data_IF_425752397357
#
_entry.id   IF_425752397357
#
_cell.length_a   1.000
_cell.length_b   1.000
_cell.length_c   1.000
_cell.angle_alpha   90.00
_cell.angle_beta   90.00
_cell.angle_gamma   90.00
#
_symmetry.space_group_name_H-M   'P 1'
#
loop_
_entity.id
_entity.type
_entity.pdbx_description
1 polymer ?
#
# COMPACT_ATOMS: atom_id res chain seq x y z
N UNK A 1 18.14 -2.72 2.30
CA UNK A 1 17.32 -1.45 2.07
C UNK A 1 17.37 -2.14 0.67
N UNK A 2 16.06 -1.72 0.78
CA UNK A 2 15.30 -2.28 -0.98
C UNK A 2 15.93 -0.60 -1.40
N UNK A 3 16.00 -0.42 -2.48
CA UNK A 3 16.64 0.66 -3.35
C UNK A 3 15.12 0.71 -4.07
N UNK A 4 14.53 2.03 -4.39
CA UNK A 4 13.42 2.57 -4.91
C UNK A 4 13.62 1.90 -6.81
N UNK A 5 14.68 1.74 -6.92
CA UNK A 5 14.92 0.69 -8.08
C UNK A 5 13.77 -0.89 -8.06
N UNK A 6 14.42 -1.28 -6.84
CA UNK A 6 13.73 -2.86 -6.69
C UNK A 6 12.27 -2.55 -6.74
N UNK A 7 11.84 -1.69 -5.66
CA UNK A 7 10.28 -1.24 -5.44
C UNK A 7 9.49 -1.60 -6.63
N UNK A 8 10.46 -0.39 -7.85
CA UNK A 8 9.64 -0.74 -9.37
C UNK A 8 9.62 -1.49 -10.42
N UNK A 9 10.84 -2.54 -10.00
CA UNK A 9 10.93 -4.01 -10.57
C UNK A 9 9.59 -4.94 -10.05
N UNK A 10 8.97 -4.65 -8.34
CA UNK A 10 7.80 -5.25 -7.36
C UNK A 10 6.80 -4.96 -8.19
N UNK A 11 6.57 -3.65 -8.04
CA UNK A 11 5.50 -2.97 -8.84
C UNK A 11 5.23 -3.50 -10.64
N UNK A 12 6.41 -3.73 -11.25
CA UNK A 12 6.27 -3.98 -12.79
C UNK A 12 5.75 -5.53 -12.74
N UNK A 13 6.35 -6.45 -11.87
CA UNK A 13 6.06 -7.22 -12.00
C UNK A 13 4.64 -8.12 -10.93
N UNK A 14 3.93 -7.18 -10.53
CA UNK A 14 2.23 -7.18 -10.38
C UNK A 14 1.61 -6.93 -11.70
N UNK A 15 2.27 -6.41 -12.59
CA UNK A 15 1.40 -5.64 -13.93
C UNK A 15 2.20 -6.19 -15.12
N UNK A 16 2.69 -7.63 -14.91
CA UNK A 16 3.47 -8.11 -15.99
C UNK A 16 2.61 -9.07 -16.63
N UNK A 17 2.14 -8.54 -18.10
CA UNK A 17 1.23 -9.11 -19.05
C UNK A 17 0.23 -8.39 -19.35
N UNK A 18 -0.33 -7.47 -18.38
CA UNK A 18 -1.22 -6.99 -18.37
C UNK A 18 -2.12 -5.56 -19.57
N UNK A 19 -0.62 -5.10 -20.11
CA UNK A 19 -0.84 -4.08 -20.74
C UNK A 19 -1.21 -2.73 -19.76
N UNK A 20 -1.01 -2.68 -18.47
CA UNK A 20 -1.16 -1.44 -18.19
C UNK A 20 0.45 -0.68 -18.00
N UNK A 21 0.03 0.64 -18.35
CA UNK A 21 0.67 1.60 -18.80
C UNK A 21 2.15 1.76 -17.34
N UNK A 22 2.96 1.87 -17.75
CA UNK A 22 3.84 1.95 -16.04
C UNK A 22 3.44 3.11 -15.54
N UNK A 23 3.33 4.51 -16.17
CA UNK A 23 2.28 5.24 -15.40
C UNK A 23 1.24 5.37 -14.46
N UNK A 24 0.21 4.41 -15.14
CA UNK A 24 -1.29 3.99 -14.01
C UNK A 24 -0.84 3.01 -13.44
N UNK A 25 0.34 1.95 -13.84
CA UNK A 25 0.68 0.94 -12.59
C UNK A 25 1.25 1.82 -11.40
N UNK A 26 1.69 3.07 -11.22
CA UNK A 26 2.75 3.72 -10.82
C UNK A 26 1.59 4.72 -10.01
N UNK A 27 0.89 5.41 -10.59
CA UNK A 27 -0.15 6.61 -10.53
C UNK A 27 -0.96 5.36 -9.24
N UNK A 28 -1.63 4.28 -9.84
CA UNK A 28 -2.82 3.08 -8.59
C UNK A 28 -2.15 3.06 -7.79
N UNK A 29 -0.85 2.34 -7.36
CA UNK A 29 0.04 2.14 -6.39
C UNK A 29 -0.01 2.85 -5.55
N UNK A 30 0.55 4.34 -5.87
CA UNK A 30 0.96 5.65 -5.17
C UNK A 30 -0.57 5.77 -4.64
N UNK A 31 -1.44 6.34 -5.00
CA UNK A 31 -2.90 6.27 -4.95
C UNK A 31 -3.32 5.17 -3.68
N UNK A 32 -3.48 3.51 -3.59
CA UNK A 32 -3.24 2.85 -2.48
C UNK A 32 -2.28 2.80 -0.98
N UNK A 33 -0.85 3.07 -1.76
CA UNK A 33 0.17 4.18 -0.12
C UNK A 33 -0.39 5.25 0.23
N UNK A 34 -0.69 6.43 -0.22
CA UNK A 34 -1.67 7.29 -0.05
C UNK A 34 -2.43 7.40 0.85
N UNK A 35 -3.75 6.24 0.55
CA UNK A 35 -4.71 6.04 1.05
C UNK A 35 -4.60 5.12 2.68
N UNK A 36 -3.72 4.17 2.13
CA UNK A 36 -3.01 3.35 3.43
C UNK A 36 -2.58 4.77 4.68
N UNK A 37 -1.94 5.14 4.35
CA UNK A 37 -0.99 5.86 5.24
C UNK A 37 -1.85 7.14 5.90
N UNK A 38 -2.94 7.78 5.26
CA UNK A 38 -4.07 8.07 5.54
C UNK A 38 -5.00 7.31 6.42
N UNK A 39 -4.93 5.91 6.90
CA UNK A 39 -6.04 5.18 7.64
C UNK A 39 -5.60 4.87 8.87
N UNK A 40 -6.27 5.84 10.26
CA UNK A 40 -6.18 5.99 11.92
C UNK A 40 -5.97 4.46 11.77
N UNK A 41 -6.82 3.43 11.74
CA UNK A 41 -6.23 2.40 12.15
C UNK A 41 -5.42 1.89 11.94
N UNK A 42 -4.72 1.97 10.39
CA UNK A 42 -3.58 1.20 10.54
C UNK A 42 -2.35 1.76 10.56
N UNK A 43 -2.74 3.38 11.03
CA UNK A 43 -1.52 3.93 11.84
C UNK A 43 -1.29 3.65 13.27
N UNK A 44 -2.81 3.40 14.07
CA UNK A 44 -2.59 2.58 15.38
C UNK A 44 -2.04 1.54 15.45
N UNK A 45 -2.30 0.61 14.76
CA UNK A 45 -1.83 -0.29 14.73
C UNK A 45 -0.44 -0.62 14.11
N UNK A 46 0.13 0.22 13.43
CA UNK A 46 1.44 0.77 13.11
C UNK A 46 2.55 0.91 14.00
N UNK A 47 1.71 1.51 15.12
CA UNK A 47 2.47 2.36 16.37
C UNK A 47 2.43 1.45 17.21
N UNK A 48 1.36 0.43 17.64
CA UNK A 48 0.98 -0.55 18.73
C UNK A 48 1.66 -1.54 18.32
N UNK A 49 2.52 -2.14 17.04
CA UNK A 49 2.65 -3.95 16.93
C UNK A 49 4.15 -2.91 16.51
N UNK A 50 5.00 -4.50 16.46
CA UNK A 50 6.22 -5.10 16.05
C UNK A 50 6.06 -5.10 14.46
N UNK A 51 7.24 -4.78 14.00
CA UNK A 51 6.60 -5.22 12.43
C UNK A 51 6.59 -6.37 11.98
N UNK A 52 6.55 -7.75 12.64
CA UNK A 52 6.12 -9.20 12.55
C UNK A 52 5.00 -8.93 12.67
N UNK A 53 4.16 -8.59 13.42
CA UNK A 53 3.26 -8.38 13.89
C UNK A 53 2.09 -7.87 13.16
N UNK A 54 2.46 -6.54 12.77
CA UNK A 54 2.07 -5.53 12.00
C UNK A 54 2.04 -6.54 10.39
N UNK A 55 3.23 -7.19 10.19
CA UNK A 55 3.63 -7.59 8.29
C UNK A 55 2.44 -8.94 8.64
N UNK A 56 1.65 -9.72 9.76
CA UNK A 56 1.14 -10.38 9.38
C UNK A 56 -0.28 -10.01 9.79
N UNK A 57 -0.62 -9.06 10.33
CA UNK A 57 -1.89 -8.41 10.53
C UNK A 57 -3.18 -9.06 9.16
N UNK A 58 -4.34 -9.74 9.67
CA UNK A 58 -5.23 -9.76 8.90
C UNK A 58 -6.16 -8.45 8.02
N UNK A 59 -6.15 -7.54 9.64
CA UNK A 59 -6.83 -6.15 9.28
C UNK A 59 -5.88 -5.14 8.34
N UNK A 60 -4.11 -5.52 8.14
CA UNK A 60 -3.70 -4.98 6.55
C UNK A 60 -3.94 -5.26 5.67
N UNK A 61 -4.55 -6.78 5.56
CA UNK A 61 -5.14 -7.51 4.37
C UNK A 61 -6.35 -7.14 4.06
N UNK A 62 -7.25 -6.98 4.88
CA UNK A 62 -8.38 -6.33 4.71
C UNK A 62 -9.07 -5.01 4.21
N UNK A 63 -7.88 -4.18 4.71
CA UNK A 63 -7.89 -2.56 4.38
C UNK A 63 -7.25 -2.28 3.44
N UNK A 64 -6.30 -3.19 2.72
CA UNK A 64 -5.97 -2.51 1.63
C UNK A 64 -6.23 -3.26 0.67
N UNK A 65 -7.40 -4.31 0.45
CA UNK A 65 -8.28 -4.45 -0.08
C UNK A 65 -9.13 -3.43 -0.32
N UNK A 66 -9.76 -3.23 0.48
CA UNK A 66 -10.73 -2.13 0.15
C UNK A 66 -9.84 -0.55 0.18
N UNK A 67 -9.12 -0.66 0.17
CA UNK A 67 -8.31 0.88 -0.25
C UNK A 67 -7.77 0.91 -1.59
N UNK A 68 -7.78 -0.06 -1.81
CA UNK A 68 -7.42 -0.28 -3.73
C UNK A 68 -8.87 -0.20 -4.75
N UNK A 69 -9.97 -0.92 -4.36
CA UNK A 69 -11.40 0.18 -4.51
C UNK A 69 -11.69 1.21 -4.40
N UNK A 70 -11.31 1.76 -3.38
CA UNK A 70 -11.05 3.17 -3.19
C UNK A 70 -10.25 3.82 -4.51
N UNK A 71 -9.04 3.59 -4.40
CA UNK A 71 -7.72 3.95 -5.18
C UNK A 71 -7.89 4.08 -6.70
N UNK A 72 -8.81 3.30 -6.88
CA UNK A 72 -9.43 2.92 -8.18
C UNK A 72 -10.20 3.85 -9.02
N UNK A 73 -10.89 4.85 -8.41
CA UNK A 73 -11.44 6.22 -8.98
C UNK A 73 -10.36 6.78 -9.80
N UNK A 74 -10.97 6.55 -11.40
CA UNK A 74 -10.00 7.44 -11.95
C UNK A 74 -9.09 6.25 -12.94
N UNK A 75 -8.57 4.64 -12.04
CA UNK A 75 -7.68 4.17 -12.88
C UNK A 75 -8.39 2.81 -12.61
N UNK A 76 -9.46 2.57 -12.91
CA UNK A 76 -10.23 1.22 -12.37
C UNK A 76 -8.97 -0.26 -12.86
N UNK A 77 -9.11 -0.03 -14.32
CA UNK A 77 -8.96 -1.15 -15.16
C UNK A 77 -7.06 -1.46 -14.25
N UNK A 78 -6.40 -0.84 -13.84
CA UNK A 78 -5.40 -1.19 -12.81
C UNK A 78 -5.65 -1.57 -11.12
N UNK A 79 -6.69 -0.82 -10.77
CA UNK A 79 -7.30 -1.63 -9.58
C UNK A 79 -7.76 -3.17 -9.48
N UNK A 80 -8.42 -3.14 -10.87
CA UNK A 80 -9.00 -4.45 -11.06
C UNK A 80 -7.83 -5.39 -11.13
N UNK A 81 -6.76 -4.94 -11.92
CA UNK A 81 -5.46 -5.89 -12.51
C UNK A 81 -4.86 -6.19 -10.85
N UNK A 82 -4.91 -5.18 -9.68
CA UNK A 82 -4.56 -5.82 -8.57
C UNK A 82 -5.02 -6.54 -7.76
N UNK A 83 -6.82 -6.30 -7.71
CA UNK A 83 -7.58 -7.37 -6.77
C UNK A 83 -6.95 -8.92 -7.93
N UNK A 84 -7.32 -8.98 -9.23
CA UNK A 84 -7.22 -10.83 -10.16
C UNK A 84 -6.00 -11.11 -10.11
N UNK A 85 -4.89 -10.57 -10.26
CA UNK A 85 -3.54 -10.94 -10.48
C UNK A 85 -2.62 -11.18 -8.82
N UNK A 86 -2.77 -10.99 -8.17
CA UNK A 86 -1.91 -10.13 -7.05
C UNK A 86 -2.72 -10.70 -5.48
N UNK A 87 -4.23 -11.12 -5.55
CA UNK A 87 -4.79 -10.85 -4.26
C UNK A 87 -4.16 -9.73 -3.26
N UNK A 88 -4.82 -9.30 -2.66
CA UNK A 88 -4.49 -8.65 -1.28
C UNK A 88 -3.43 -8.85 -0.83
N UNK A 89 -3.12 -9.93 -0.14
CA UNK A 89 -1.43 -10.28 0.49
C UNK A 89 -0.03 -9.38 -0.73
N UNK A 90 -0.32 -10.15 -1.64
CA UNK A 90 1.20 -9.59 -2.52
C UNK A 90 0.96 -8.32 -2.54
N UNK A 91 0.10 -7.49 -2.71
CA UNK A 91 -0.02 -6.09 -2.51
C UNK A 91 0.10 -5.25 -1.27
N UNK A 92 -0.16 -6.25 -0.01
CA UNK A 92 0.96 -5.41 1.21
C UNK A 92 2.42 -5.90 1.14
N UNK A 93 2.37 -7.27 0.87
CA UNK A 93 4.20 -7.39 0.48
C UNK A 93 5.01 -6.22 -0.19
N UNK A 94 4.55 -5.79 -1.01
CA UNK A 94 5.15 -4.38 -1.93
C UNK A 94 4.82 -3.56 -0.64
N UNK A 95 3.96 -3.04 -0.49
CA UNK A 95 3.68 -1.91 0.51
C UNK A 95 4.53 -1.96 1.26
N UNK A 96 4.78 -3.16 2.10
CA UNK A 96 5.55 -3.19 3.46
C UNK A 96 6.88 -3.36 3.01
N UNK A 97 7.48 -3.57 1.49
CA UNK A 97 8.60 -3.65 1.36
C UNK A 97 8.82 -2.07 0.79
N UNK A 98 8.39 -1.25 0.27
CA UNK A 98 7.86 0.41 0.01
C UNK A 98 8.03 0.72 1.14
N UNK A 99 7.89 -0.08 2.49
CA UNK A 99 8.28 0.85 3.84
C UNK A 99 6.62 1.64 4.51
N UNK A 100 5.57 0.99 4.52
CA UNK A 100 4.06 1.15 5.16
C UNK A 100 4.34 1.53 6.54
N UNK A 101 4.69 0.70 6.72
CA UNK A 101 4.67 0.88 8.37
C UNK A 101 5.74 2.02 8.78
N UNK A 102 6.75 2.11 8.76
CA UNK A 102 7.29 3.30 9.03
C UNK A 102 6.41 4.45 8.60
N UNK A 103 6.09 4.94 7.12
CA UNK A 103 5.41 6.40 6.85
C UNK A 103 4.29 5.97 7.50
N UNK A 104 3.07 5.20 8.05
CA UNK A 104 2.52 5.02 8.66
C UNK A 104 2.27 5.79 10.32
N UNK A 105 3.80 4.98 11.11
CA UNK A 105 4.08 5.83 12.38
C UNK A 105 4.95 7.02 12.36
N UNK A 106 5.59 7.35 11.12
CA UNK A 106 5.81 8.88 10.74
C UNK A 106 4.07 10.01 10.81
N UNK A 107 3.24 9.53 9.80
CA UNK A 107 2.29 10.12 9.58
C UNK A 107 1.30 10.02 11.29
N UNK A 108 1.29 9.29 11.56
CA UNK A 108 0.91 9.08 13.24
C UNK A 108 1.49 10.22 14.52
N UNK A 109 2.76 10.20 13.91
CA UNK A 109 3.45 11.37 14.72
C UNK A 109 2.83 12.59 14.29
N UNK A 110 2.92 12.60 12.98
CA UNK A 110 2.59 14.12 12.53
C UNK A 110 0.76 14.62 12.82
N UNK A 111 0.37 13.64 12.96
CA UNK A 111 -0.96 13.61 13.23
C UNK A 111 -1.29 14.01 14.81
N UNK A 112 -0.15 13.65 15.55
CA UNK A 112 0.07 14.16 17.09
C UNK A 112 0.67 14.90 17.20
N UNK A 113 0.88 15.81 16.17
CA UNK A 113 1.75 17.19 16.94
C UNK A 113 1.21 18.34 16.24
N UNK A 114 0.36 18.47 14.78
CA UNK A 114 -0.76 19.16 14.37
C UNK A 114 -1.84 19.19 15.13
N UNK A 115 -2.26 18.48 16.40
CA UNK A 115 -3.54 18.54 17.13
C UNK A 115 -3.41 19.27 18.44
N UNK A 116 -2.10 19.51 18.97
CA UNK A 116 -1.69 20.18 19.84
C UNK A 116 -1.66 21.78 19.51
#
# INVERSE_FOLDING_TARGET
MGTFGALIEQINKLFEGTGISDEDQINVFESVMRHAQAHEQLQREAVANGPLDFSSSPTLVETVEELIYTAGEGHQQAANVLLELGGPEKIVEVLLAAGLQNRLRDQAQLDAMGND
#
